data_IF_219370226444
#
_entry.id   IF_219370226444
#
_cell.length_a   1.000
_cell.length_b   1.000
_cell.length_c   1.000
_cell.angle_alpha   90.00
_cell.angle_beta   90.00
_cell.angle_gamma   90.00
#
_symmetry.space_group_name_H-M   'P 1'
#
loop_
_entity.id
_entity.type
_entity.pdbx_description
1 polymer ?
#
# COMPACT_ATOMS: atom_id res chain seq x y z
N UNK A 1 31.62 -16.01 15.23
CA UNK A 1 31.24 -15.45 14.11
C UNK A 1 30.16 -14.63 14.51
N UNK A 2 30.05 -13.62 14.37
CA UNK A 2 29.02 -12.63 13.78
C UNK A 2 28.47 -12.98 12.88
N UNK A 3 27.06 -13.28 12.64
CA UNK A 3 26.34 -13.68 11.33
C UNK A 3 26.19 -11.18 11.02
N UNK A 4 26.58 -11.82 9.65
CA UNK A 4 26.24 -10.38 8.72
C UNK A 4 25.23 -10.13 9.06
N UNK A 5 24.50 -8.85 9.19
CA UNK A 5 23.12 -8.44 9.64
C UNK A 5 22.43 -8.30 7.88
N UNK A 6 21.32 -9.19 7.90
CA UNK A 6 20.76 -9.19 6.85
C UNK A 6 20.46 -7.75 6.09
N UNK A 7 20.42 -7.22 4.93
CA UNK A 7 20.17 -6.23 4.52
C UNK A 7 18.52 -6.05 4.20
N UNK A 8 17.96 -5.21 4.36
CA UNK A 8 16.58 -4.59 4.38
C UNK A 8 16.10 -3.46 3.67
N UNK A 9 15.93 -3.07 2.59
CA UNK A 9 15.03 -1.65 1.85
C UNK A 9 14.02 -1.78 2.44
N UNK A 10 14.15 -0.70 2.87
CA UNK A 10 12.54 0.41 3.36
C UNK A 10 12.19 1.22 2.48
N UNK A 11 11.37 0.74 1.34
CA UNK A 11 10.51 2.01 0.29
C UNK A 11 9.68 2.65 0.76
N UNK A 12 9.93 3.78 0.84
CA UNK A 12 9.08 4.80 1.28
C UNK A 12 8.56 5.59 0.26
N UNK A 13 7.72 5.23 -0.46
CA UNK A 13 6.52 5.90 -1.61
C UNK A 13 5.97 7.21 -1.04
N UNK A 14 6.41 8.43 -1.90
CA UNK A 14 5.35 9.74 -1.27
C UNK A 14 5.38 10.56 -2.36
N UNK A 15 4.26 11.13 -2.70
CA UNK A 15 3.63 12.15 -3.36
C UNK A 15 2.71 13.38 -2.93
N UNK A 16 3.60 14.29 -2.39
CA UNK A 16 3.02 15.37 -1.78
C UNK A 16 2.41 15.18 -0.23
N UNK A 17 4.01 14.42 0.05
CA UNK A 17 3.60 13.91 1.73
C UNK A 17 4.53 14.43 2.85
N UNK A 18 4.86 15.64 2.27
CA UNK A 18 6.11 16.45 3.51
C UNK A 18 5.70 16.18 5.01
N UNK A 19 4.10 16.25 5.26
CA UNK A 19 3.57 16.66 6.66
C UNK A 19 3.85 15.26 7.18
N UNK A 20 3.76 14.05 6.73
CA UNK A 20 3.85 12.35 6.75
C UNK A 20 4.87 12.04 7.26
N UNK A 21 6.07 12.27 6.02
CA UNK A 21 7.44 11.69 6.01
C UNK A 21 8.55 11.88 7.64
N UNK A 22 8.21 12.81 8.45
CA UNK A 22 9.12 12.88 10.23
C UNK A 22 8.85 11.54 10.96
N UNK A 23 7.40 11.22 10.66
CA UNK A 23 7.38 10.52 12.11
C UNK A 23 7.42 9.24 10.96
N UNK A 24 7.14 8.56 10.00
CA UNK A 24 7.64 7.55 8.83
C UNK A 24 9.31 7.24 9.11
N UNK A 25 10.00 8.66 8.87
CA UNK A 25 11.43 8.54 8.75
C UNK A 25 12.38 7.68 10.71
N UNK A 26 11.31 8.93 11.02
CA UNK A 26 11.80 8.66 12.73
C UNK A 26 11.70 7.47 13.00
N UNK A 27 10.54 6.41 13.06
CA UNK A 27 10.21 5.20 12.88
C UNK A 27 11.34 3.86 12.01
N UNK A 28 11.81 4.33 11.37
CA UNK A 28 12.51 3.57 10.54
C UNK A 28 13.71 3.63 10.99
N UNK A 29 14.13 4.72 11.47
CA UNK A 29 15.89 5.11 11.73
C UNK A 29 15.65 4.46 13.33
N UNK A 30 14.70 3.94 14.25
CA UNK A 30 14.67 3.33 15.26
C UNK A 30 15.00 1.59 15.12
N UNK A 31 14.46 1.19 13.72
CA UNK A 31 14.47 0.02 13.44
C UNK A 31 16.26 -0.61 14.13
N UNK A 32 15.87 -1.94 14.78
CA UNK A 32 17.02 -2.80 14.88
C UNK A 32 17.26 -3.99 14.45
N UNK A 33 18.45 -4.93 14.58
CA UNK A 33 18.57 -6.38 14.25
C UNK A 33 18.22 -6.49 13.08
N UNK A 34 18.10 -5.30 11.98
CA UNK A 34 18.68 -5.57 10.28
C UNK A 34 19.83 -4.66 9.95
N UNK A 35 20.25 -4.78 9.03
CA UNK A 35 21.03 -3.53 8.15
C UNK A 35 19.75 -3.11 7.33
N UNK A 36 19.14 -1.66 8.07
CA UNK A 36 18.20 -1.04 7.39
C UNK A 36 18.71 0.09 5.97
N UNK A 37 18.23 -0.12 4.72
CA UNK A 37 18.45 1.07 3.94
C UNK A 37 17.22 1.54 3.58
N UNK A 38 16.77 2.62 4.29
CA UNK A 38 16.22 3.41 3.22
C UNK A 38 15.99 4.29 2.45
N UNK A 39 15.34 3.95 1.92
CA UNK A 39 14.29 4.39 0.14
C UNK A 39 13.26 5.30 0.32
N UNK A 40 13.36 6.53 -0.07
CA UNK A 40 12.27 7.48 -0.33
C UNK A 40 12.29 7.82 -1.66
N UNK A 41 10.99 7.43 -2.04
CA UNK A 41 10.90 7.65 -3.64
C UNK A 41 9.90 8.86 -3.71
N UNK A 42 10.24 9.68 -4.18
CA UNK A 42 9.42 10.74 -4.56
C UNK A 42 8.64 10.74 -6.21
N UNK A 43 7.74 10.81 -5.94
CA UNK A 43 6.80 10.11 -7.40
C UNK A 43 6.38 11.31 -8.06
N UNK A 44 7.14 12.11 -8.48
CA UNK A 44 6.18 13.47 -9.16
C UNK A 44 5.90 14.40 -7.84
N UNK A 45 5.75 14.51 -7.10
CA UNK A 45 5.55 15.39 -6.31
C UNK A 45 5.45 17.28 -7.07
N UNK A 46 4.76 18.36 -6.36
CA UNK A 46 4.60 19.42 -6.12
C UNK A 46 6.14 20.03 -6.16
N UNK A 47 6.93 21.07 -6.93
CA UNK A 47 8.03 21.41 -6.55
C UNK A 47 8.64 21.79 -5.13
N UNK A 48 7.26 22.52 -4.71
CA UNK A 48 7.79 23.25 -3.07
C UNK A 48 7.63 22.28 -1.97
N UNK A 49 6.71 21.17 -2.05
CA UNK A 49 6.47 19.37 -1.94
C UNK A 49 7.92 18.70 -1.63
N UNK A 50 8.36 18.47 -2.76
CA UNK A 50 9.62 17.85 -3.02
C UNK A 50 10.63 18.35 -2.07
N UNK A 51 10.60 19.90 -2.36
CA UNK A 51 11.76 20.70 -1.84
C UNK A 51 11.81 20.37 -0.09
N UNK A 52 10.25 20.36 0.51
CA UNK A 52 10.49 20.16 2.34
C UNK A 52 10.38 18.77 2.15
N UNK A 53 10.06 17.67 1.70
CA UNK A 53 10.26 15.97 1.79
C UNK A 53 12.30 16.37 1.65
N UNK A 54 13.05 16.79 0.91
CA UNK A 54 14.45 16.48 0.66
C UNK A 54 14.96 17.29 2.28
N UNK A 55 14.52 18.23 2.55
CA UNK A 55 15.00 18.70 3.58
C UNK A 55 14.59 17.76 5.08
N UNK A 56 13.05 17.21 5.00
CA UNK A 56 12.92 16.47 6.04
C UNK A 56 13.89 15.14 5.96
N UNK A 57 13.76 14.83 4.73
CA UNK A 57 14.94 13.64 5.07
C UNK A 57 16.15 14.20 4.88
N UNK A 58 17.22 14.80 4.48
CA UNK A 58 18.18 15.33 5.70
C UNK A 58 18.39 15.75 6.79
N UNK A 59 17.74 16.19 7.39
CA UNK A 59 17.55 16.53 8.95
C UNK A 59 17.74 14.88 9.92
N UNK A 60 16.38 13.96 9.56
CA UNK A 60 16.25 12.75 10.01
C UNK A 60 17.19 11.61 9.31
N UNK A 61 17.94 12.25 8.61
CA UNK A 61 19.13 10.75 7.40
C UNK A 61 19.92 12.01 7.62
N UNK A 62 20.78 12.30 7.99
CA UNK A 62 21.52 13.57 6.88
C UNK A 62 22.76 12.67 6.45
N UNK A 63 23.46 11.67 6.91
CA UNK A 63 24.45 10.94 5.61
C UNK A 63 23.07 10.23 4.15
N UNK A 64 22.41 10.87 4.14
CA UNK A 64 21.24 10.00 2.90
C UNK A 64 21.74 10.83 1.74
N UNK A 65 21.34 10.57 0.79
CA UNK A 65 21.83 10.90 -0.70
C UNK A 65 20.56 10.87 -1.65
N UNK A 66 20.76 12.22 -2.38
CA UNK A 66 19.74 12.51 -3.06
C UNK A 66 19.74 12.14 -4.49
N UNK A 67 19.21 11.67 -4.93
CA UNK A 67 19.61 10.91 -6.74
C UNK A 67 18.28 11.23 -7.67
N UNK A 68 18.63 10.72 -8.63
CA UNK A 68 17.70 10.50 -10.14
C UNK A 68 16.87 9.03 -9.84
N UNK A 69 15.64 9.37 -9.99
CA UNK A 69 15.01 7.62 -9.89
C UNK A 69 15.84 6.40 -10.75
N UNK A 70 16.42 6.87 -11.49
CA UNK A 70 17.03 5.71 -12.53
C UNK A 70 18.50 6.19 -12.75
N UNK A 71 19.26 6.32 -11.36
CA UNK A 71 20.60 6.49 -10.71
C UNK A 71 21.85 6.09 -12.12
N UNK A 72 22.83 6.51 -12.27
CA UNK A 72 23.80 5.58 -13.28
C UNK A 72 24.31 4.58 -12.75
N UNK A 73 24.69 4.94 -11.03
CA UNK A 73 25.23 3.98 -10.21
C UNK A 73 24.69 3.86 -9.09
N UNK A 74 24.16 2.62 -8.17
CA UNK A 74 23.60 2.30 -6.97
C UNK A 74 24.62 2.50 -5.65
N UNK A 75 24.89 3.63 -5.48
CA UNK A 75 25.81 4.13 -4.34
C UNK A 75 25.38 3.07 -3.12
N UNK A 76 26.36 2.42 -2.73
CA UNK A 76 26.38 1.72 -0.85
C UNK A 76 26.37 2.81 0.36
N UNK A 77 24.88 3.21 0.24
CA UNK A 77 23.86 4.16 1.31
C UNK A 77 23.35 4.12 2.08
N UNK A 78 23.48 3.84 3.56
CA UNK A 78 22.10 3.57 4.74
C UNK A 78 20.70 4.18 3.93
N UNK A 79 21.04 5.49 3.46
CA UNK A 79 19.92 5.77 3.22
C UNK A 79 19.70 6.65 1.67
N UNK A 80 18.34 6.61 1.05
CA UNK A 80 18.77 7.51 -0.68
C UNK A 80 17.60 7.60 -0.53
N UNK A 81 17.15 9.43 -1.38
CA UNK A 81 15.93 9.80 -1.59
C UNK A 81 16.23 10.26 -3.26
N UNK A 82 14.78 9.28 -3.70
CA UNK A 82 14.96 8.96 -5.36
C UNK A 82 14.09 9.72 -5.71
N UNK A 83 14.18 10.77 -7.44
CA UNK A 83 13.16 11.79 -7.44
C UNK A 83 13.12 11.11 -8.76
N UNK A 84 12.02 10.96 -8.87
CA UNK A 84 11.00 10.72 -9.80
C UNK A 84 10.23 11.85 -10.61
N UNK A 85 10.39 11.80 -11.91
CA UNK A 85 10.08 13.04 -12.86
C UNK A 85 8.08 13.22 -13.42
N UNK A 86 8.01 11.01 -13.10
CA UNK A 86 7.01 11.04 -13.65
C UNK A 86 6.03 10.22 -12.73
N UNK A 87 4.55 10.54 -12.03
CA UNK A 87 3.58 9.67 -11.21
C UNK A 87 3.28 8.58 -11.91
N UNK A 88 3.37 7.35 -12.44
CA UNK A 88 3.40 6.29 -13.10
C UNK A 88 2.57 5.36 -12.02
N UNK A 89 2.06 5.75 -10.90
CA UNK A 89 1.40 4.97 -10.00
C UNK A 89 2.02 4.02 -8.65
N UNK A 90 0.97 3.79 -7.87
CA UNK A 90 2.04 3.51 -6.73
C UNK A 90 2.68 2.17 -6.61
N UNK A 91 2.22 1.05 -8.29
CA UNK A 91 2.95 0.01 -8.38
C UNK A 91 4.71 0.23 -8.81
N UNK A 92 4.32 1.37 -9.64
CA UNK A 92 5.60 1.92 -10.76
C UNK A 92 6.56 2.72 -9.90
N UNK A 93 6.04 3.80 -9.04
CA UNK A 93 6.97 4.26 -7.66
C UNK A 93 7.54 3.15 -6.80
N UNK A 94 7.05 2.41 -6.14
CA UNK A 94 7.31 1.12 -5.64
C UNK A 94 8.23 0.38 -6.16
N UNK A 95 8.27 0.26 -7.63
CA UNK A 95 9.29 -0.99 -8.20
C UNK A 95 10.49 -0.02 -8.42
N UNK A 96 10.33 1.36 -8.28
CA UNK A 96 12.24 2.26 -8.84
C UNK A 96 12.88 2.14 -6.86
N UNK A 97 11.65 2.15 -5.99
CA UNK A 97 12.75 1.85 -4.69
C UNK A 97 12.63 -0.17 -4.82
N UNK A 98 11.95 -0.77 -4.80
CA UNK A 98 12.50 -1.93 -4.73
C UNK A 98 13.52 -2.13 -5.61
N UNK A 99 13.44 -2.15 -7.31
CA UNK A 99 15.05 -2.32 -8.23
C UNK A 99 16.19 -1.41 -7.63
N UNK A 100 16.38 -0.95 -7.05
CA UNK A 100 17.70 0.07 -6.00
C UNK A 100 17.52 -1.17 -5.17
N UNK A 101 16.96 -1.03 -4.12
CA UNK A 101 17.07 -2.29 -2.98
C UNK A 101 17.53 -3.76 -3.59
N UNK A 102 17.20 -4.30 -4.50
CA UNK A 102 17.73 -5.21 -5.00
C UNK A 102 19.27 -4.86 -6.11
N UNK A 103 19.71 -3.96 -6.65
CA UNK A 103 21.02 -3.77 -6.55
C UNK A 103 22.10 -3.30 -5.59
N UNK A 104 21.25 -3.15 -4.55
CA UNK A 104 22.04 -3.09 -3.33
C UNK A 104 22.27 -4.38 -2.64
N UNK A 105 21.73 -5.36 -3.04
CA UNK A 105 21.58 -6.65 -2.27
C UNK A 105 21.12 -6.76 -0.86
N UNK A 106 19.79 -5.82 -1.41
CA UNK A 106 18.78 -6.28 -0.19
C UNK A 106 18.05 -7.80 -0.24
N UNK A 107 18.00 -8.70 0.72
CA UNK A 107 17.02 -10.00 0.92
C UNK A 107 15.50 -9.70 1.01
N UNK A 108 15.32 -8.56 0.96
CA UNK A 108 14.17 -8.09 1.35
C UNK A 108 13.29 -6.58 1.39
N UNK A 109 12.21 -6.07 1.05
CA UNK A 109 11.63 -4.99 0.89
C UNK A 109 10.95 -4.56 1.51
N UNK A 110 10.61 -4.03 2.65
CA UNK A 110 9.55 -3.13 3.92
C UNK A 110 9.00 -1.95 2.46
N UNK A 111 8.24 -2.45 2.16
CA UNK A 111 6.94 -1.21 1.48
C UNK A 111 6.18 -0.52 2.71
N UNK A 112 6.29 0.60 2.67
CA UNK A 112 5.62 1.09 3.75
C UNK A 112 5.46 2.90 3.03
N UNK A 113 4.02 2.88 3.62
CA UNK A 113 3.64 4.54 3.05
C UNK A 113 4.17 5.42 4.17
N UNK A 114 3.89 6.83 3.37
CA UNK A 114 4.96 8.32 4.68
C UNK A 114 4.31 8.70 5.47
N UNK A 115 2.43 7.68 5.71
CA UNK A 115 1.76 8.24 6.93
C UNK A 115 1.75 6.75 7.59
N UNK A 116 2.72 5.92 7.92
CA UNK A 116 2.70 4.90 8.51
C UNK A 116 3.67 5.08 9.75
N UNK A 117 3.34 4.89 11.17
CA UNK A 117 4.55 4.93 12.50
C UNK A 117 4.29 3.83 12.90
N UNK A 118 5.86 3.34 12.84
CA UNK A 118 6.33 2.20 13.50
C UNK A 118 7.08 2.45 15.05
N UNK A 119 6.40 2.37 15.54
CA UNK A 119 7.02 2.74 17.80
C UNK A 119 7.96 1.59 17.97
N UNK A 120 7.74 0.13 17.23
CA UNK A 120 8.47 -1.10 17.68
C UNK A 120 9.91 -1.21 17.22
N UNK A 121 11.12 -0.43 18.46
CA UNK A 121 12.19 -0.62 17.04
C UNK A 121 12.69 -2.42 16.82
N UNK A 122 12.22 -3.27 16.97
CA UNK A 122 12.00 -4.32 16.70
C UNK A 122 11.20 -5.02 15.74
N UNK A 123 10.38 -3.97 15.52
CA UNK A 123 9.44 -4.54 13.99
C UNK A 123 9.93 -4.88 13.07
N UNK A 124 10.90 -4.27 12.48
CA UNK A 124 11.43 -4.90 10.90
C UNK A 124 12.06 -6.42 11.39
N UNK A 125 13.06 -6.40 12.41
CA UNK A 125 13.80 -7.98 12.53
C UNK A 125 13.04 -8.87 12.88
N UNK A 126 11.65 -8.71 13.36
CA UNK A 126 10.57 -9.64 13.35
C UNK A 126 9.48 -10.03 12.61
N UNK A 127 9.40 -9.18 11.43
CA UNK A 127 9.05 -9.46 10.25
C UNK A 127 10.06 -10.08 9.49
N UNK A 128 11.26 -10.09 9.25
CA UNK A 128 12.26 -10.53 8.51
C UNK A 128 12.10 -12.07 9.32
N UNK A 129 12.37 -12.01 9.99
CA UNK A 129 12.70 -13.86 11.26
C UNK A 129 11.51 -14.59 10.18
N UNK A 130 9.72 -13.46 10.50
CA UNK A 130 8.96 -14.43 10.12
C UNK A 130 9.21 -14.80 8.61
N UNK A 131 9.40 -14.13 7.58
CA UNK A 131 9.58 -14.30 6.16
C UNK A 131 10.46 -15.24 6.02
N UNK A 132 12.10 -15.28 6.68
CA UNK A 132 13.33 -16.25 6.51
C UNK A 132 12.73 -17.45 7.15
N UNK A 133 11.74 -17.68 8.39
CA UNK A 133 11.53 -19.35 8.95
C UNK A 133 10.85 -20.07 7.93
N UNK A 134 10.51 -19.67 6.54
CA UNK A 134 10.07 -20.81 5.91
C UNK A 134 10.02 -20.12 4.03
N UNK A 135 10.82 -20.92 3.52
CA UNK A 135 11.22 -20.41 1.60
C UNK A 135 9.85 -20.15 1.03
N UNK A 136 9.04 -20.66 1.45
CA UNK A 136 7.59 -20.24 0.60
C UNK A 136 7.04 -19.15 1.03
N UNK A 137 7.43 -18.65 1.93
CA UNK A 137 7.04 -17.25 2.97
C UNK A 137 7.08 -15.65 2.08
N UNK A 138 6.42 -15.46 0.74
CA UNK A 138 6.21 -14.47 -0.05
C UNK A 138 6.49 -12.72 0.95
N UNK A 139 5.49 -12.63 1.51
CA UNK A 139 5.09 -11.23 2.14
C UNK A 139 5.08 -11.79 4.07
N UNK A 140 5.58 -10.78 4.48
CA UNK A 140 5.18 -10.94 5.99
C UNK A 140 4.59 -9.38 6.51
N UNK A 141 3.25 -9.45 7.26
CA UNK A 141 2.94 -8.24 7.75
C UNK A 141 2.91 -8.44 9.24
N UNK A 142 1.90 -7.19 9.19
CA UNK A 142 1.88 -7.40 11.28
C UNK A 142 0.31 -6.84 11.25
N UNK A 143 -0.27 -6.79 12.20
CA UNK A 143 -1.46 -5.47 12.68
C UNK A 143 -1.27 -4.35 12.33
N UNK A 144 -1.84 -3.84 11.35
CA UNK A 144 -2.14 -2.57 10.96
C UNK A 144 -3.18 -2.00 11.39
N UNK A 145 -3.44 -0.78 12.68
CA UNK A 145 -5.04 0.27 12.22
C UNK A 145 -5.04 1.55 11.86
N UNK A 146 -6.18 1.66 11.65
CA UNK A 146 -6.01 3.33 11.26
C UNK A 146 -6.10 4.31 12.65
N UNK A 147 -6.32 5.82 12.59
CA UNK A 147 -6.23 6.56 13.67
C UNK A 147 -7.77 6.14 14.81
N UNK A 148 -8.53 5.70 14.05
CA UNK A 148 -9.72 4.91 14.35
C UNK A 148 -9.30 3.81 15.37
N UNK A 149 -8.84 2.92 15.48
CA UNK A 149 -8.12 1.67 15.60
C UNK A 149 -8.83 0.52 14.61
N UNK A 150 -9.61 0.96 13.92
CA UNK A 150 -10.10 -0.16 13.17
C UNK A 150 -8.80 -0.73 12.13
N UNK A 151 -9.12 -2.21 12.12
CA UNK A 151 -8.18 -3.02 11.73
C UNK A 151 -7.85 -2.83 10.51
N UNK A 152 -6.99 -2.73 9.78
CA UNK A 152 -6.43 -3.05 8.35
C UNK A 152 -6.27 -4.03 7.81
N UNK A 153 -5.41 -4.86 8.15
CA UNK A 153 -4.69 -5.83 8.00
C UNK A 153 -5.66 -6.90 8.88
N UNK A 154 -6.25 -8.46 8.68
CA UNK A 154 -5.95 -8.77 7.51
C UNK A 154 -6.77 -8.33 6.45
N UNK A 155 -6.36 -8.24 5.46
CA UNK A 155 -7.57 -8.01 4.23
C UNK A 155 -8.18 -10.04 3.64
N UNK A 156 -9.33 -9.58 3.14
CA UNK A 156 -9.54 -11.02 2.22
C UNK A 156 -9.99 -10.44 1.16
N UNK A 157 -9.54 -11.31 -0.47
CA UNK A 157 -10.02 -10.84 -1.52
C UNK A 157 -11.75 -10.74 -1.83
N UNK A 158 -12.76 -10.43 -1.97
CA UNK A 158 -14.11 -10.56 -2.69
C UNK A 158 -14.18 -11.32 -3.42
N UNK A 159 -15.11 -12.25 -3.31
CA UNK A 159 -15.83 -13.44 -4.38
C UNK A 159 -16.36 -12.61 -5.35
N UNK A 160 -16.69 -13.29 -6.70
CA UNK A 160 -17.68 -12.92 -7.58
C UNK A 160 -19.19 -12.88 -6.95
N UNK A 161 -19.45 -13.11 -6.36
CA UNK A 161 -21.00 -13.03 -6.00
C UNK A 161 -21.11 -11.71 -4.69
N UNK A 162 -19.79 -11.44 -4.25
CA UNK A 162 -19.62 -10.36 -3.33
C UNK A 162 -19.25 -8.86 -4.36
N UNK A 163 -18.82 -9.27 -5.30
CA UNK A 163 -18.58 -8.02 -6.07
C UNK A 163 -19.87 -7.37 -6.84
N UNK A 164 -20.71 -8.66 -7.22
CA UNK A 164 -21.51 -8.56 -8.26
C UNK A 164 -22.67 -7.89 -6.82
N UNK A 165 -22.88 -8.27 -6.08
CA UNK A 165 -23.54 -7.11 -5.21
C UNK A 165 -23.15 -6.42 -4.80
N UNK A 166 -22.33 -5.74 -5.18
CA UNK A 166 -21.88 -4.27 -4.26
C UNK A 166 -22.90 -3.33 -4.15
N UNK A 167 -23.40 -3.11 -5.64
CA UNK A 167 -24.67 -2.19 -5.70
C UNK A 167 -25.62 -2.39 -4.51
N UNK A 168 -25.97 -3.45 -4.41
CA UNK A 168 -27.04 -3.51 -3.52
C UNK A 168 -26.70 -3.32 -1.88
N UNK A 169 -25.12 -4.17 -1.95
CA UNK A 169 -24.51 -3.18 -0.33
C UNK A 169 -24.53 -1.89 -0.41
N UNK A 170 -24.08 -1.58 -1.27
CA UNK A 170 -24.34 0.55 -1.37
C UNK A 170 -25.34 0.85 -0.81
N UNK A 171 -26.46 0.45 -1.43
CA UNK A 171 -28.05 1.18 -0.80
C UNK A 171 -28.72 0.26 0.47
N UNK A 172 -28.17 -0.82 0.80
CA UNK A 172 -28.92 -1.48 1.79
C UNK A 172 -27.98 -1.91 2.72
N UNK A 173 -26.82 -1.34 2.51
CA UNK A 173 -25.37 -2.43 3.60
C UNK A 173 -25.75 -2.09 5.07
N UNK A 174 -26.48 -1.37 5.12
CA UNK A 174 -27.03 -1.09 6.73
C UNK A 174 -27.79 -2.05 7.25
N UNK A 175 -28.43 -2.60 6.19
CA UNK A 175 -29.74 -3.98 6.53
C UNK A 175 -28.64 -5.28 6.45
N UNK A 176 -27.84 -5.27 5.73
CA UNK A 176 -26.89 -6.80 5.49
C UNK A 176 -25.56 -6.61 6.27
N UNK A 177 -25.07 -7.76 6.58
CA UNK A 177 -24.08 -8.06 7.64
C UNK A 177 -22.95 -8.00 7.19
N UNK A 178 -22.29 -7.01 7.78
CA UNK A 178 -21.22 -6.19 7.29
C UNK A 178 -19.52 -7.67 6.93
N UNK A 179 -19.16 -7.38 6.09
CA UNK A 179 -17.67 -8.37 5.99
C UNK A 179 -17.69 -9.06 7.45
N UNK A 180 -17.13 -9.99 7.56
CA UNK A 180 -16.38 -10.51 8.54
C UNK A 180 -15.31 -10.02 8.94
N UNK A 181 -15.42 -9.09 9.62
CA UNK A 181 -14.35 -8.13 10.58
C UNK A 181 -13.90 -9.67 11.11
N UNK A 182 -12.04 -9.53 10.93
CA UNK A 182 -10.69 -10.49 11.48
C UNK A 182 -11.25 -9.71 13.25
N UNK A 183 -11.99 -10.17 14.20
CA UNK A 183 -12.32 -9.38 15.51
C UNK A 183 -11.70 -9.82 16.65
N UNK A 184 -10.80 -10.88 16.24
CA UNK A 184 -10.17 -11.93 17.37
C UNK A 184 -8.86 -12.36 16.85
N UNK A 185 -7.50 -11.92 16.64
CA UNK A 185 -6.66 -12.13 15.89
C UNK A 185 -5.74 -13.10 17.12
N UNK A 186 -5.27 -14.74 16.96
CA UNK A 186 -4.55 -15.61 17.54
C UNK A 186 -3.08 -14.57 17.75
N UNK A 187 -2.48 -15.09 18.98
CA UNK A 187 -1.35 -14.69 19.34
C UNK A 187 -0.38 -14.75 18.85
N UNK A 188 -0.38 -16.41 17.46
CA UNK A 188 0.70 -16.86 16.80
C UNK A 188 0.60 -16.00 15.55
N UNK A 189 1.86 -16.19 15.08
CA UNK A 189 1.72 -16.09 13.34
C UNK A 189 0.77 -16.76 12.67
N UNK A 190 -0.29 -16.09 11.73
CA UNK A 190 -1.22 -17.28 10.79
C UNK A 190 -1.12 -16.41 9.28
N UNK A 191 -1.54 -17.24 8.48
CA UNK A 191 -1.17 -17.18 7.05
C UNK A 191 -2.62 -16.34 7.06
N UNK A 192 -2.34 -15.57 5.85
CA UNK A 192 -3.28 -14.64 5.63
C UNK A 192 -3.48 -14.66 3.62
N UNK A 193 -4.55 -13.93 3.18
CA UNK A 193 -4.98 -14.04 1.72
C UNK A 193 -4.29 -12.64 1.19
N UNK A 194 -4.28 -11.60 1.90
CA UNK A 194 -4.26 -10.31 1.63
C UNK A 194 -3.75 -9.38 2.46
N UNK A 195 -2.81 -8.38 1.93
CA UNK A 195 -2.52 -7.63 2.89
C UNK A 195 -2.76 -5.89 2.59
N UNK A 196 -2.36 -4.63 3.52
CA UNK A 196 -2.41 -3.74 2.95
C UNK A 196 -1.54 -2.96 2.34
N UNK A 197 -1.46 -2.51 1.49
CA UNK A 197 -0.63 -1.89 0.79
C UNK A 197 0.24 -0.89 1.52
N UNK A 198 -0.55 -0.21 2.68
CA UNK A 198 0.07 0.57 3.26
C UNK A 198 1.54 -0.03 4.39
N UNK A 199 1.81 -0.75 4.62
CA UNK A 199 2.61 -1.63 5.56
C UNK A 199 2.82 -3.00 5.53
N UNK A 200 3.55 -3.52 4.60
CA UNK A 200 4.57 -4.92 4.22
C UNK A 200 5.73 -5.16 4.11
N UNK A 201 6.26 -6.39 4.68
CA UNK A 201 7.83 -6.61 4.11
C UNK A 201 7.75 -7.88 2.77
N UNK A 202 8.27 -7.76 1.82
CA UNK A 202 8.34 -8.64 0.70
C UNK A 202 9.75 -9.19 0.64
N UNK A 203 9.93 -10.46 0.31
CA UNK A 203 11.07 -11.19 -0.05
C UNK A 203 11.33 -10.96 -1.56
N UNK A 204 13.19 -10.18 -1.37
CA UNK A 204 13.38 -10.09 -2.71
C UNK A 204 13.39 -11.47 -3.75
N UNK A 205 13.65 -12.48 -3.26
CA UNK A 205 13.40 -13.63 -4.56
C UNK A 205 12.24 -13.65 -4.85
N UNK A 206 11.04 -13.82 -4.07
CA UNK A 206 9.62 -13.14 -4.77
C UNK A 206 9.17 -12.29 -5.58
N UNK A 207 10.02 -11.42 -5.24
CA UNK A 207 9.79 -9.95 -6.09
C UNK A 207 10.30 -10.58 -7.62
N UNK A 208 11.91 -10.86 -7.77
CA UNK A 208 12.24 -11.65 -8.82
C UNK A 208 11.57 -12.18 -9.53
N UNK A 209 10.78 -13.43 -8.99
CA UNK A 209 10.20 -14.16 -9.19
C UNK A 209 8.47 -13.60 -10.19
N UNK A 210 8.05 -12.61 -9.39
CA UNK A 210 6.89 -11.85 -10.19
C UNK A 210 7.28 -10.91 -11.25
N UNK A 211 8.57 -10.85 -11.12
CA UNK A 211 9.44 -9.79 -12.26
C UNK A 211 8.77 -8.20 -11.48
N UNK A 212 8.68 -7.80 -10.21
CA UNK A 212 8.64 -6.84 -9.25
C UNK A 212 6.59 -6.90 -9.73
N UNK A 213 6.47 -5.16 -8.81
CA UNK A 213 5.21 -5.27 -9.03
C UNK A 213 4.50 -4.91 -10.35
N UNK A 214 2.90 -5.47 -10.58
CA UNK A 214 2.34 -5.06 -11.66
C UNK A 214 2.15 -3.43 -11.80
N UNK A 215 2.24 -2.93 -13.03
CA UNK A 215 2.41 -1.85 -13.15
C UNK A 215 1.19 -1.49 -14.10
N UNK A 216 0.20 -2.51 -14.37
CA UNK A 216 -1.24 -2.02 -15.01
C UNK A 216 -2.14 -1.58 -14.70
N UNK A 217 -2.33 -1.61 -13.26
CA UNK A 217 -2.44 -0.48 -12.64
C UNK A 217 -2.07 0.58 -12.28
N UNK A 218 -3.04 2.02 -12.47
CA UNK A 218 -2.54 3.14 -11.57
C UNK A 218 -2.14 3.18 -10.07
N UNK A 219 -3.24 2.87 -9.56
CA UNK A 219 -3.73 2.92 -7.98
C UNK A 219 -5.04 1.91 -8.07
N UNK A 220 -4.91 1.02 -6.87
CA UNK A 220 -5.75 0.47 -6.37
C UNK A 220 -5.96 -0.71 -6.91
N UNK A 221 -6.18 -1.95 -6.28
CA UNK A 221 -6.20 -3.47 -6.67
C UNK A 221 -4.52 -4.17 -6.71
N UNK A 222 -3.89 -3.46 -6.24
CA UNK A 222 -2.02 -3.91 -6.34
C UNK A 222 -2.34 -5.22 -5.53
N UNK A 223 -2.48 -4.98 -4.00
CA UNK A 223 -2.78 -6.23 -3.40
C UNK A 223 -3.75 -7.09 -3.32
N UNK A 224 -4.56 -6.73 -4.51
CA UNK A 224 -5.55 -8.09 -5.22
C UNK A 224 -4.53 -8.88 -6.05
N UNK A 225 -3.73 -7.95 -7.05
CA UNK A 225 -2.73 -8.46 -8.04
C UNK A 225 -1.74 -9.32 -6.94
N UNK A 226 -1.13 -8.78 -6.46
CA UNK A 226 0.01 -9.21 -5.75
C UNK A 226 -0.51 -10.51 -4.90
N UNK A 227 -1.66 -10.50 -4.41
CA UNK A 227 -2.13 -11.99 -3.34
C UNK A 227 -2.41 -13.11 -4.56
N UNK A 228 -3.32 -12.55 -6.11
CA UNK A 228 -3.33 -13.75 -6.93
C UNK A 228 -1.88 -14.52 -7.95
N UNK A 229 -0.62 -13.47 -7.19
CA UNK A 229 0.62 -13.31 -7.90
C UNK A 229 1.06 -14.60 -6.71
N UNK A 230 1.13 -14.31 -5.78
CA UNK A 230 1.23 -15.41 -4.13
C UNK A 230 0.98 -16.71 -5.14
N UNK A 231 -0.45 -16.52 -4.65
CA UNK A 231 -1.54 -17.99 -5.14
C UNK A 231 -0.79 -18.50 -6.13
N UNK A 232 -0.55 -18.05 -7.33
CA UNK A 232 -0.15 -18.61 -8.63
C UNK A 232 0.92 -19.33 -8.79
N UNK A 233 2.12 -18.72 -8.06
CA UNK A 233 3.11 -19.61 -7.90
C UNK A 233 3.88 -20.47 -6.39
N UNK A 234 2.50 -20.66 -5.75
CA UNK A 234 2.03 -21.15 -4.22
C UNK A 234 3.25 -21.01 -3.48
N UNK A 235 3.14 -19.37 -3.55
CA UNK A 235 3.96 -18.89 -2.11
C UNK A 235 2.67 -18.75 -1.32
N UNK A 236 3.42 -17.90 -0.17
CA UNK A 236 2.10 -17.45 0.80
C UNK A 236 2.35 -16.38 1.60
N UNK A 237 1.80 -15.32 2.24
CA UNK A 237 1.74 -14.21 3.50
C UNK A 237 1.50 -15.09 4.13
N UNK A 238 2.05 -14.43 5.42
CA UNK A 238 2.13 -14.53 6.41
C UNK A 238 2.10 -13.23 7.35
N UNK A 239 1.17 -13.37 8.44
CA UNK A 239 1.46 -12.40 9.31
C UNK A 239 1.42 -12.54 10.61
N UNK A 240 2.49 -11.30 11.62
CA UNK A 240 2.37 -11.55 12.57
C UNK A 240 1.54 -10.59 14.23
N UNK A 241 0.68 -10.86 14.55
CA UNK A 241 -0.46 -10.31 15.15
C UNK A 241 0.41 -9.31 16.41
N UNK A 242 1.32 -10.00 16.46
CA UNK A 242 2.05 -9.59 17.87
C UNK A 242 3.07 -8.04 17.56
N UNK A 243 2.61 -7.85 16.41
CA UNK A 243 3.52 -6.94 16.04
C UNK A 243 2.49 -5.48 15.15
N UNK A 244 3.11 -4.70 15.78
CA UNK A 244 2.14 -3.25 15.37
C UNK A 244 2.59 -2.01 14.44
N UNK A 245 1.90 -1.57 13.22
CA UNK A 245 1.63 -0.23 13.26
C UNK A 245 0.83 0.50 12.53
N UNK A 246 1.08 1.64 12.95
CA UNK A 246 -0.66 2.63 13.11
C UNK A 246 -0.40 3.15 11.14
N UNK A 247 -1.35 3.79 10.84
CA UNK A 247 -1.60 4.01 9.08
C UNK A 247 -2.55 5.32 9.71
N UNK A 248 -1.67 6.01 10.11
CA UNK A 248 -2.18 7.71 10.50
C UNK A 248 -2.89 8.58 9.36
N UNK A 249 -3.61 7.91 8.51
CA UNK A 249 -4.15 8.41 7.31
C UNK A 249 -5.10 9.07 7.53
N UNK A 250 -4.89 10.58 6.83
CA UNK A 250 -5.57 11.88 6.73
C UNK A 250 -7.05 11.79 5.91
N UNK A 251 -8.16 11.73 6.26
CA UNK A 251 -9.01 12.07 5.14
C UNK A 251 -9.19 12.86 4.37
N UNK A 252 -8.57 13.87 4.67
CA UNK A 252 -8.86 15.11 4.10
C UNK A 252 -7.98 15.44 2.74
N UNK A 253 -7.17 14.32 2.41
CA UNK A 253 -6.05 14.84 1.25
C UNK A 253 -6.59 13.89 0.29
N UNK A 254 -7.45 13.13 0.09
CA UNK A 254 -8.08 11.93 -0.60
C UNK A 254 -9.19 12.39 -1.56
N UNK A 255 -8.64 13.67 -2.65
CA UNK A 255 -9.52 14.02 -3.65
C UNK A 255 -10.88 13.86 -4.07
N UNK A 256 -11.82 14.07 -4.87
CA UNK A 256 -13.15 13.67 -5.15
C UNK A 256 -13.16 12.03 -5.05
N UNK A 257 -14.48 11.69 -4.60
CA UNK A 257 -14.83 10.26 -4.45
C UNK A 257 -15.06 9.97 -5.39
N UNK A 258 -15.67 10.46 -6.58
CA UNK A 258 -16.05 10.12 -7.79
C UNK A 258 -14.73 9.62 -8.61
N UNK A 259 -13.59 10.32 -8.38
CA UNK A 259 -12.42 9.85 -8.96
C UNK A 259 -12.12 9.05 -8.51
N UNK A 260 -11.52 8.85 -7.12
CA UNK A 260 -11.44 7.50 -6.80
C UNK A 260 -12.04 6.77 -6.82
N UNK A 261 -13.61 6.40 -7.18
CA UNK A 261 -14.24 5.13 -7.73
C UNK A 261 -14.19 4.75 -9.02
N UNK A 262 -13.70 5.85 -9.54
CA UNK A 262 -13.26 5.48 -11.28
C UNK A 262 -12.20 4.67 -11.64
N UNK A 263 -11.13 5.42 -10.78
CA UNK A 263 -9.49 5.04 -10.48
C UNK A 263 -9.74 3.23 -10.11
N UNK A 264 -10.46 3.07 -8.88
CA UNK A 264 -10.36 1.63 -8.60
C UNK A 264 -11.58 1.39 -9.46
N UNK A 265 -12.73 1.31 -10.40
CA UNK A 265 -13.48 0.35 -10.92
C UNK A 265 -12.74 0.33 -12.39
N UNK A 266 -11.98 0.88 -12.90
CA UNK A 266 -10.45 1.02 -14.09
C UNK A 266 -9.89 0.01 -13.36
N UNK A 267 -9.36 -0.19 -12.44
CA UNK A 267 -7.61 -1.07 -11.69
C UNK A 267 -8.53 -2.40 -11.47
N UNK A 268 -9.76 -2.23 -11.11
CA UNK A 268 -10.37 -3.53 -11.08
C UNK A 268 -10.93 -4.52 -12.25
N UNK A 269 -11.10 -3.73 -13.70
CA UNK A 269 -11.78 -4.45 -14.61
C UNK A 269 -10.45 -4.79 -15.22
N UNK A 270 -9.34 -4.24 -15.31
CA UNK A 270 -7.87 -4.60 -15.16
C UNK A 270 -7.36 -5.87 -14.43
N UNK A 271 -7.33 -5.78 -13.17
CA UNK A 271 -7.56 -6.66 -12.17
C UNK A 271 -8.23 -8.62 -12.71
N UNK A 272 -9.23 -8.18 -13.22
CA UNK A 272 -10.26 -8.95 -13.55
C UNK A 272 -9.99 -9.85 -15.03
N UNK A 273 -9.65 -8.89 -15.79
CA UNK A 273 -9.18 -9.12 -17.18
C UNK A 273 -7.58 -10.36 -16.98
N UNK A 274 -6.92 -10.22 -16.14
CA UNK A 274 -5.72 -10.62 -16.10
C UNK A 274 -5.58 -11.45 -14.99
N UNK A 275 -6.48 -11.24 -13.70
CA UNK A 275 -6.07 -12.38 -12.62
C UNK A 275 -7.18 -12.92 -12.25
N UNK A 276 -8.81 -12.46 -12.66
CA UNK A 276 -9.81 -12.91 -11.78
C UNK A 276 -10.34 -14.16 -12.28
N UNK A 277 -9.70 -14.85 -13.46
CA UNK A 277 -10.00 -16.25 -13.77
C UNK A 277 -11.70 -16.50 -14.17
N UNK A 278 -12.50 -15.02 -14.61
CA UNK A 278 -13.70 -14.91 -15.23
C UNK A 278 -13.93 -14.99 -16.57
N UNK A 279 -14.57 -16.13 -16.82
CA UNK A 279 -14.98 -16.07 -18.50
C UNK A 279 -15.78 -14.68 -19.03
N UNK A 280 -16.01 -14.22 -20.26
CA UNK A 280 -16.32 -13.45 -20.54
C UNK A 280 -17.81 -12.81 -19.95
N UNK A 281 -18.78 -13.47 -19.95
CA UNK A 281 -19.89 -13.27 -19.18
C UNK A 281 -19.79 -12.61 -17.60
N UNK A 282 -19.06 -13.63 -17.12
CA UNK A 282 -18.18 -13.46 -15.25
C UNK A 282 -17.52 -11.76 -15.68
N UNK A 283 -16.98 -11.76 -16.25
CA UNK A 283 -16.36 -10.24 -16.51
C UNK A 283 -17.66 -9.52 -16.92
N UNK A 284 -18.21 -9.15 -17.79
CA UNK A 284 -19.56 -8.50 -18.55
C UNK A 284 -20.52 -7.86 -17.03
N UNK A 285 -20.54 -9.27 -16.39
CA UNK A 285 -22.01 -8.94 -15.37
C UNK A 285 -21.12 -8.41 -14.11
N UNK A 286 -19.73 -8.32 -13.93
CA UNK A 286 -18.95 -7.39 -12.55
C UNK A 286 -18.95 -6.23 -13.17
N UNK A 287 -18.90 -5.81 -14.43
CA UNK A 287 -18.15 -4.59 -15.47
C UNK A 287 -19.82 -3.86 -15.24
N UNK A 288 -21.06 -4.31 -15.11
CA UNK A 288 -22.14 -4.14 -14.87
C UNK A 288 -22.77 -3.93 -13.39
N UNK A 289 -22.15 -4.46 -12.48
CA UNK A 289 -22.46 -4.31 -11.25
C UNK A 289 -21.28 -2.70 -11.32
N UNK A 290 -20.28 -2.51 -11.24
CA UNK A 290 -19.30 -1.59 -10.92
C UNK A 290 -19.90 -0.11 -11.75
N UNK A 291 -20.42 -0.60 -12.68
CA UNK A 291 -21.32 0.56 -13.65
C UNK A 291 -22.29 0.90 -12.91
N UNK A 292 -23.38 0.43 -12.31
CA UNK A 292 -24.05 0.54 -10.96
C UNK A 292 -23.51 1.52 -10.23
N UNK A 293 -22.45 0.84 -9.32
CA UNK A 293 -21.55 1.46 -8.13
C UNK A 293 -21.33 2.78 -8.52
N UNK A 294 -21.14 2.51 -9.97
CA UNK A 294 -20.56 4.26 -10.56
C UNK A 294 -21.64 5.25 -10.47
N UNK A 295 -22.81 4.99 -10.69
CA UNK A 295 -24.21 5.76 -11.60
C UNK A 295 -24.34 5.98 -10.04
N UNK A 296 -24.31 5.07 -8.93
CA UNK A 296 -25.01 5.38 -7.43
C UNK A 296 -24.21 6.70 -6.54
N UNK A 297 -22.63 6.55 -6.91
CA UNK A 297 -21.93 7.64 -6.50
C UNK A 297 -21.65 8.67 -7.04
N UNK A 298 -22.13 8.61 -8.39
CA UNK A 298 -23.05 10.43 -9.21
C UNK A 298 -23.65 10.58 -8.51
N UNK A 299 -24.56 10.18 -8.85
CA UNK A 299 -25.88 10.36 -7.99
C UNK A 299 -25.79 11.34 -6.47
N UNK A 300 -25.45 10.36 -5.64
CA UNK A 300 -24.79 11.00 -4.24
C UNK A 300 -24.52 12.62 -4.11
N UNK A 301 -23.30 11.97 -4.90
CA UNK A 301 -22.11 13.60 -5.51
C UNK A 301 -23.22 14.55 -5.61
N UNK A 302 -24.35 14.80 -7.21
CA UNK A 302 -25.13 15.40 -7.65
C UNK A 302 -26.03 16.17 -5.99
N UNK A 303 -26.71 14.66 -5.67
CA UNK A 303 -27.63 15.43 -4.71
C UNK A 303 -27.04 16.26 -3.19
N UNK A 304 -25.87 16.26 -2.85
CA UNK A 304 -24.99 16.75 -2.05
C UNK A 304 -24.42 17.67 -2.80
N UNK A 305 -24.26 17.89 -3.70
CA UNK A 305 -24.11 19.40 -4.07
C UNK A 305 -25.08 20.18 -4.77
N UNK A 306 -26.33 19.64 -4.80
CA UNK A 306 -28.05 20.30 -5.00
C UNK A 306 -28.40 21.19 -3.25
N UNK A 307 -28.21 19.80 -2.50
CA UNK A 307 -28.31 20.39 -1.16
C UNK A 307 -27.82 21.15 -0.71
N UNK A 308 -26.70 21.31 -1.05
CA UNK A 308 -25.42 22.59 0.24
C UNK A 308 -25.96 24.08 -0.75
N UNK A 309 -26.11 23.67 -2.11
CA UNK A 309 -26.18 25.23 -3.06
C UNK A 309 -28.19 25.53 -2.23
N UNK A 310 -28.90 24.72 -1.72
CA UNK A 310 -30.56 25.22 -1.11
C UNK A 310 -29.67 25.12 0.67
N UNK A 311 -28.84 24.94 0.82
CA UNK A 311 -28.48 25.39 2.56
C UNK A 311 -28.35 26.41 2.40
N UNK A 312 -27.08 26.83 1.46
CA UNK A 312 -26.39 28.17 1.25
C UNK A 312 -27.53 29.48 0.95
N UNK A 313 -28.40 29.36 -0.06
CA UNK A 313 -29.43 30.35 -0.39
C UNK A 313 -30.75 30.52 0.61
N UNK A 314 -30.54 29.48 1.75
CA UNK A 314 -31.64 29.86 2.81
C UNK A 314 -30.89 30.23 4.04
N UNK A 315 -29.28 30.76 4.11
CA UNK A 315 -28.79 31.25 5.16
C UNK A 315 -28.45 32.65 4.71
N UNK A 316 -28.54 33.17 3.81
CA UNK A 316 -28.13 34.16 3.44
C UNK A 316 -29.48 35.56 3.26
N UNK A 317 -30.48 34.67 3.61
CA UNK A 317 -31.92 35.40 4.00
C UNK A 317 -31.97 35.51 5.46
#
# INVERSE_FOLDING_TARGET
MTRAQSRVGAVVLTYNSADDLPDCLAGLRAQRGVDLQVIVVDNASKLDERARMKAIFHEVLPEGLILAAKPASYPDASAVFLCNDVNAGYSAGNNIGARFAAESDCEAVLIVNPDVRIEDPDYLANLFDLITADAKTAVACSTVTNLFGKHENPMIEPGFVEELLWPVKMVFGRLLPTQRAVTTLPARALKVEKVTGACFLIRMDFLRVIRFFDESVFLYCEESILYAQVRATGWKMLMNPGRHALHAHRTTAKGDQLTRYQNWAKSRTQFHAAYGGYGVLGQALLAGSRSLVLGLVRMRTLLKRVLSRAAQMRGGA
#
